data_IF_904802312469
#
_entry.id   IF_904802312469
#
_cell.length_a   1.000
_cell.length_b   1.000
_cell.length_c   1.000
_cell.angle_alpha   90.00
_cell.angle_beta   90.00
_cell.angle_gamma   90.00
#
_symmetry.space_group_name_H-M   'P 1'
#
loop_
_entity.id
_entity.type
_entity.pdbx_description
1 polymer ?
#
# COMPACT_ATOMS: atom_id res chain seq x y z
N UNK A 1 8.41 27.26 -8.61
CA UNK A 1 9.18 26.37 -7.73
C UNK A 1 7.16 26.12 -6.52
N UNK A 2 7.23 25.03 -6.50
CA UNK A 2 5.79 24.86 -5.62
C UNK A 2 6.27 24.02 -4.38
N UNK A 3 5.74 23.95 -3.37
CA UNK A 3 5.96 23.48 -1.90
C UNK A 3 5.33 21.95 -2.22
N UNK A 4 6.87 21.43 -2.06
CA UNK A 4 6.08 19.44 -1.48
C UNK A 4 5.37 19.05 -0.70
N UNK A 5 4.36 18.44 -1.78
CA UNK A 5 2.77 18.44 -0.64
C UNK A 5 3.45 17.35 0.78
N UNK A 6 4.18 16.39 0.83
CA UNK A 6 4.93 15.37 1.47
C UNK A 6 5.68 15.98 2.48
N UNK A 7 6.52 16.86 1.94
CA UNK A 7 7.65 17.38 3.52
C UNK A 7 7.25 18.72 3.84
N UNK A 8 6.35 19.57 3.08
CA UNK A 8 6.03 20.48 2.62
C UNK A 8 6.91 22.30 2.85
N UNK A 9 8.22 21.53 1.98
CA UNK A 9 9.12 22.41 2.15
C UNK A 9 9.32 22.95 0.18
N UNK A 10 10.16 23.82 0.31
CA UNK A 10 10.76 24.01 -1.00
C UNK A 10 11.86 23.31 -2.02
N UNK A 11 11.91 23.03 -2.65
CA UNK A 11 13.17 22.36 -3.52
C UNK A 11 13.71 23.57 -4.44
N UNK A 12 15.34 23.32 -4.01
CA UNK A 12 15.94 24.06 -4.42
C UNK A 12 16.55 23.35 -5.96
N UNK A 13 16.58 22.00 -5.76
CA UNK A 13 17.15 21.04 -6.69
C UNK A 13 16.01 19.83 -6.91
N UNK A 14 16.02 19.12 -8.16
CA UNK A 14 15.64 17.83 -8.76
C UNK A 14 15.67 16.89 -7.48
N UNK A 15 16.94 16.90 -6.94
CA UNK A 15 17.66 15.45 -5.72
C UNK A 15 17.26 16.24 -4.01
N UNK A 16 16.29 17.32 -4.21
CA UNK A 16 16.37 17.51 -2.21
C UNK A 16 14.82 16.46 -1.81
N UNK A 17 14.15 16.25 -2.71
CA UNK A 17 12.86 15.25 -2.02
C UNK A 17 12.85 14.03 -2.63
N UNK A 18 13.92 13.17 -3.36
CA UNK A 18 13.99 11.93 -3.43
C UNK A 18 13.14 10.79 -2.72
N UNK A 19 13.28 11.66 -1.58
CA UNK A 19 12.69 10.45 -0.47
C UNK A 19 10.92 10.91 0.04
N UNK A 20 10.54 11.54 -0.70
CA UNK A 20 9.24 12.46 -0.92
C UNK A 20 8.80 11.79 -2.29
N UNK A 21 9.64 11.41 -3.54
CA UNK A 21 8.88 11.49 -4.27
C UNK A 21 8.91 9.85 -4.47
N UNK A 22 9.45 8.90 -4.18
CA UNK A 22 10.00 7.50 -4.15
C UNK A 22 8.29 6.94 -2.92
N UNK A 23 8.21 8.07 -1.41
CA UNK A 23 7.18 7.58 -0.92
C UNK A 23 5.87 7.83 -1.61
N UNK A 24 5.82 8.87 -2.40
CA UNK A 24 4.69 9.25 -3.53
C UNK A 24 4.61 7.80 -4.43
N UNK A 25 5.58 7.04 -4.59
CA UNK A 25 5.44 6.30 -5.92
C UNK A 25 4.97 4.95 -5.37
N UNK A 26 5.22 4.64 -3.91
CA UNK A 26 4.81 3.74 -3.42
C UNK A 26 3.17 3.73 -3.15
N UNK A 27 2.65 5.11 -2.54
CA UNK A 27 1.26 5.44 -1.99
C UNK A 27 0.37 5.32 -3.26
N UNK A 28 1.02 5.69 -4.73
CA UNK A 28 0.27 5.49 -6.06
C UNK A 28 0.31 3.95 -6.11
N UNK A 29 1.25 3.06 -6.48
CA UNK A 29 1.43 1.63 -6.46
C UNK A 29 0.57 1.06 -5.76
N UNK A 30 0.43 1.42 -4.60
CA UNK A 30 -0.62 0.77 -3.34
C UNK A 30 -1.73 1.34 -3.72
N UNK A 31 -2.55 1.95 -4.07
CA UNK A 31 -3.38 2.51 -4.41
C UNK A 31 -3.85 1.67 -6.08
N UNK A 32 -3.25 1.73 -6.99
CA UNK A 32 -3.59 0.51 -7.81
C UNK A 32 -3.33 -0.85 -7.81
N UNK A 33 -2.49 -1.33 -6.67
CA UNK A 33 -2.43 -2.77 -6.05
C UNK A 33 -4.15 -2.65 -5.50
N UNK A 34 -4.11 -2.25 -4.57
CA UNK A 34 -5.84 -2.03 -3.81
C UNK A 34 -6.81 -2.29 -4.74
N UNK A 35 -6.97 -1.40 -5.89
CA UNK A 35 -7.93 -1.47 -7.26
C UNK A 35 -8.01 -2.90 -7.75
N UNK A 36 -6.52 -3.20 -8.21
CA UNK A 36 -6.43 -4.54 -8.77
C UNK A 36 -6.48 -6.22 -8.04
N UNK A 37 -6.22 -5.74 -6.45
CA UNK A 37 -6.77 -6.82 -5.28
C UNK A 37 -8.14 -7.11 -5.81
N UNK A 38 -8.91 -5.96 -5.39
CA UNK A 38 -10.17 -6.35 -5.37
C UNK A 38 -11.16 -6.20 -6.46
N UNK A 39 -10.36 -6.24 -7.91
CA UNK A 39 -11.15 -6.69 -8.90
C UNK A 39 -10.30 -8.06 -9.31
N UNK A 40 -9.53 -8.49 -8.88
CA UNK A 40 -8.93 -9.86 -8.93
C UNK A 40 -9.66 -11.24 -7.87
N UNK A 41 -9.78 -10.51 -7.02
CA UNK A 41 -10.43 -11.69 -5.98
C UNK A 41 -12.04 -11.45 -5.78
N UNK A 42 -12.69 -10.47 -6.56
CA UNK A 42 -14.01 -10.16 -6.26
C UNK A 42 -14.61 -9.90 -5.20
N UNK A 43 -14.06 -9.08 -4.55
CA UNK A 43 -14.77 -8.81 -3.27
C UNK A 43 -15.24 -7.37 -2.92
N UNK A 44 -15.54 -7.06 -4.26
CA UNK A 44 -17.22 -6.45 -4.33
C UNK A 44 -18.45 -7.23 -4.49
N UNK A 45 -18.56 -8.21 -5.06
CA UNK A 45 -19.53 -8.85 -4.75
C UNK A 45 -19.50 -10.09 -3.89
N UNK A 46 -18.48 -10.66 -3.32
CA UNK A 46 -18.72 -11.31 -2.14
C UNK A 46 -17.46 -11.30 -1.58
N UNK A 47 -17.42 -10.64 -0.23
CA UNK A 47 -16.37 -10.92 0.44
C UNK A 47 -15.62 -12.20 1.41
N UNK A 48 -16.67 -12.96 1.04
CA UNK A 48 -16.62 -14.17 1.23
C UNK A 48 -16.04 -15.30 0.08
N UNK A 49 -15.84 -14.63 -1.28
CA UNK A 49 -15.82 -15.78 -2.24
C UNK A 49 -14.13 -15.57 -2.40
N UNK A 50 -13.19 -14.97 -1.41
CA UNK A 50 -11.65 -15.40 -1.39
C UNK A 50 -11.69 -16.84 -1.19
N UNK A 51 -10.66 -16.90 -1.94
CA UNK A 51 -10.27 -18.71 -2.20
C UNK A 51 -9.30 -19.12 -1.11
N UNK A 52 -9.45 -20.43 -0.29
CA UNK A 52 -8.91 -20.53 0.97
C UNK A 52 -8.09 -20.60 1.07
N UNK A 53 -6.82 -20.87 -0.31
CA UNK A 53 -5.55 -20.71 0.36
C UNK A 53 -5.26 -19.00 0.07
N UNK A 54 -6.32 -18.00 -0.28
CA UNK A 54 -6.10 -16.68 0.26
C UNK A 54 -6.20 -16.40 1.76
N UNK A 55 -7.65 -16.98 1.95
CA UNK A 55 -7.88 -17.01 3.46
C UNK A 55 -6.75 -17.59 4.25
N UNK A 56 -5.82 -18.21 4.31
CA UNK A 56 -4.97 -19.64 4.71
C UNK A 56 -3.61 -18.39 4.93
N UNK A 57 -3.29 -17.71 3.99
CA UNK A 57 -2.20 -17.48 3.74
C UNK A 57 -2.67 -15.71 4.63
N UNK A 58 -3.94 -14.86 4.41
CA UNK A 58 -3.86 -13.54 5.65
C UNK A 58 -4.13 -14.01 6.78
N UNK A 59 -4.67 -15.36 7.40
CA UNK A 59 -4.60 -15.86 8.62
C UNK A 59 -2.99 -16.18 9.20
N UNK A 60 -2.43 -16.75 8.13
CA UNK A 60 -1.11 -16.51 8.50
C UNK A 60 0.00 -15.22 8.94
N UNK A 61 -0.55 -14.67 7.88
CA UNK A 61 -0.01 -12.98 8.30
C UNK A 61 -0.14 -12.14 9.79
N UNK A 62 -1.77 -12.43 9.92
CA UNK A 62 -2.39 -12.21 11.00
C UNK A 62 -1.59 -12.72 12.37
N UNK A 63 -1.26 -14.20 12.31
CA UNK A 63 -0.51 -14.88 13.25
C UNK A 63 0.71 -14.45 13.42
N UNK A 64 1.31 -13.95 12.08
CA UNK A 64 2.61 -13.60 12.59
C UNK A 64 2.77 -11.56 13.25
N UNK A 65 1.85 -11.08 12.76
CA UNK A 65 1.91 -10.16 13.20
C UNK A 65 1.50 -10.01 14.84
N UNK A 66 0.35 -10.50 15.04
CA UNK A 66 0.30 -11.00 16.74
C UNK A 66 1.38 -11.52 17.62
N UNK A 67 2.33 -11.97 16.90
CA UNK A 67 3.41 -12.61 17.51
C UNK A 67 4.76 -11.99 17.20
N UNK A 68 4.44 -10.78 16.66
CA UNK A 68 5.77 -9.56 16.78
C UNK A 68 5.44 -8.52 17.54
N UNK A 69 4.58 -8.48 18.01
CA UNK A 69 3.66 -7.44 18.95
C UNK A 69 4.57 -7.59 20.90
N UNK A 70 5.92 -8.23 20.90
CA UNK A 70 6.63 -8.27 21.75
C UNK A 70 7.56 -7.79 21.99
#
# INVERSE_FOLDING_TARGET
MGTCSICKRISATDSDHLHCIEKRRIELENLQLKDTITEKLDLEKDPNNMGKEIKALLGHMNRDKETSSE
#
